data_IF_235311572674
#
_entry.id   IF_235311572674
#
_cell.length_a   1.000
_cell.length_b   1.000
_cell.length_c   1.000
_cell.angle_alpha   90.00
_cell.angle_beta   90.00
_cell.angle_gamma   90.00
#
_symmetry.space_group_name_H-M   'P 1'
#
loop_
_entity.id
_entity.type
_entity.pdbx_description
1 polymer ?
#
# COMPACT_ATOMS: atom_id res chain seq x y z
N UNK A 1 -11.16 -25.82 25.66
CA UNK A 1 -9.94 -24.35 25.20
C UNK A 1 -10.04 -22.94 24.92
N UNK A 2 -9.86 -21.83 25.17
CA UNK A 2 -10.37 -20.66 24.68
C UNK A 2 -9.31 -20.62 23.21
N UNK A 3 -10.12 -19.71 22.42
CA UNK A 3 -9.24 -20.17 21.11
C UNK A 3 -9.28 -17.93 21.41
N UNK A 4 -8.04 -17.92 21.07
CA UNK A 4 -7.63 -16.43 20.91
C UNK A 4 -7.99 -15.79 19.47
N UNK A 5 -8.88 -14.51 19.64
CA UNK A 5 -9.57 -14.10 18.68
C UNK A 5 -8.18 -13.21 18.08
N UNK A 6 -8.38 -12.74 16.91
CA UNK A 6 -7.00 -12.17 16.59
C UNK A 6 -7.72 -10.92 16.69
N UNK A 7 -6.90 -9.84 16.77
CA UNK A 7 -7.11 -8.07 16.70
C UNK A 7 -7.13 -7.65 15.46
N UNK A 8 -8.09 -7.48 14.66
CA UNK A 8 -7.29 -6.75 13.44
C UNK A 8 -6.89 -5.87 13.40
N UNK A 9 -7.08 -5.07 14.55
CA UNK A 9 -6.41 -3.83 15.12
C UNK A 9 -4.58 -3.93 14.46
N UNK A 10 -4.40 -5.23 14.60
CA UNK A 10 -2.46 -5.17 15.07
C UNK A 10 -2.00 -5.62 14.14
N UNK A 11 -2.88 -5.87 13.02
CA UNK A 11 -3.00 -6.29 11.67
C UNK A 11 -1.96 -5.18 10.85
N UNK A 12 -2.12 -4.07 11.28
CA UNK A 12 -1.55 -3.02 10.56
C UNK A 12 -0.34 -2.00 11.65
N UNK A 13 0.12 -1.89 10.86
CA UNK A 13 1.33 -1.16 11.41
C UNK A 13 2.29 0.09 11.03
N UNK A 14 3.14 0.94 11.65
CA UNK A 14 3.38 2.23 10.82
C UNK A 14 5.18 1.82 11.57
N UNK A 15 6.02 1.97 10.53
CA UNK A 15 7.79 1.81 11.41
C UNK A 15 8.17 3.03 10.66
N UNK A 16 8.64 3.65 11.57
CA UNK A 16 9.42 5.32 11.40
C UNK A 16 10.34 4.64 10.36
N UNK A 17 10.41 5.02 9.24
CA UNK A 17 12.36 5.13 8.39
C UNK A 17 11.88 3.97 7.44
N UNK A 18 10.71 2.81 7.81
CA UNK A 18 10.18 1.97 6.58
C UNK A 18 9.30 2.97 5.66
N UNK A 19 9.18 2.55 4.24
CA UNK A 19 8.30 3.24 3.39
C UNK A 19 7.96 4.61 4.25
N UNK A 20 9.04 5.49 4.26
CA UNK A 20 8.48 7.19 4.70
C UNK A 20 7.24 6.88 6.04
N UNK A 21 7.09 5.76 6.63
CA UNK A 21 6.14 5.88 7.97
C UNK A 21 4.65 5.81 7.51
N UNK A 22 5.05 5.39 6.14
CA UNK A 22 3.15 5.07 5.94
C UNK A 22 3.12 3.84 6.34
N UNK A 23 1.16 3.47 6.51
CA UNK A 23 0.77 2.32 7.05
C UNK A 23 1.10 1.46 6.10
N UNK A 24 1.75 -0.17 6.95
CA UNK A 24 1.79 -1.20 6.32
C UNK A 24 1.19 -2.46 6.62
N UNK A 25 1.23 -3.52 6.33
CA UNK A 25 0.85 -4.50 7.23
C UNK A 25 1.82 -5.13 7.75
N UNK A 26 1.80 -5.52 9.12
CA UNK A 26 2.18 -5.73 10.08
C UNK A 26 3.15 -7.37 9.92
N UNK A 27 4.62 -6.67 10.00
CA UNK A 27 5.83 -8.07 10.01
C UNK A 27 5.82 -8.40 8.18
N UNK A 28 5.23 -7.15 7.40
CA UNK A 28 5.54 -7.49 6.22
C UNK A 28 5.70 -5.94 5.40
N UNK A 29 6.65 -6.16 4.22
CA UNK A 29 6.97 -4.91 3.53
C UNK A 29 5.79 -4.35 2.37
N UNK A 30 4.96 -4.66 2.40
CA UNK A 30 2.91 -4.29 1.68
C UNK A 30 3.08 -3.47 2.34
N UNK A 31 2.49 -2.37 1.90
CA UNK A 31 2.24 -1.05 2.08
C UNK A 31 0.18 -1.13 2.00
N UNK A 32 -0.41 -0.19 2.70
CA UNK A 32 -1.77 -0.01 2.70
C UNK A 32 -2.42 0.61 1.35
N UNK A 33 -1.10 1.55 0.85
CA UNK A 33 -1.42 2.25 -0.42
C UNK A 33 -1.40 1.57 -1.27
N UNK A 34 -0.28 0.34 -1.11
CA UNK A 34 -0.35 -0.25 -2.23
C UNK A 34 -1.15 -1.25 -2.93
N UNK A 35 -2.57 -1.71 -1.37
CA UNK A 35 -3.10 -2.67 -1.97
C UNK A 35 -4.70 -1.55 -2.41
N UNK A 36 -4.16 -0.23 -1.59
CA UNK A 36 -5.73 0.65 -2.20
C UNK A 36 -5.46 0.82 -3.55
N UNK A 37 -4.02 0.62 -3.96
CA UNK A 37 -3.80 0.97 -5.62
C UNK A 37 -4.67 0.00 -6.52
N UNK A 38 -4.39 -1.01 -5.86
CA UNK A 38 -4.62 -2.33 -6.91
C UNK A 38 -6.61 -2.12 -7.07
N UNK A 39 -6.73 -2.02 -5.58
CA UNK A 39 -8.19 -2.07 -5.76
C UNK A 39 -8.83 -0.93 -6.28
N UNK A 40 -7.97 0.50 -6.43
CA UNK A 40 -8.91 1.36 -7.23
C UNK A 40 -8.37 1.49 -9.00
N UNK A 41 -8.05 -0.02 -8.99
CA UNK A 41 -7.75 0.09 -10.56
C UNK A 41 -8.76 -1.46 -10.94
N UNK A 42 -9.91 -1.54 -9.65
CA UNK A 42 -10.66 -2.87 -10.31
C UNK A 42 -10.35 -4.24 -9.52
N UNK A 43 -9.56 -4.48 -8.98
CA UNK A 43 -8.94 -5.63 -8.07
C UNK A 43 -9.90 -5.71 -7.04
N UNK A 44 -10.92 -6.66 -6.75
CA UNK A 44 -11.59 -7.19 -5.52
C UNK A 44 -10.55 -7.74 -4.58
N UNK A 45 -10.84 -8.19 -2.98
CA UNK A 45 -10.00 -8.27 -2.21
C UNK A 45 -8.85 -10.16 -2.45
N UNK A 46 -10.02 -11.13 -3.18
CA UNK A 46 -9.42 -12.28 -3.33
C UNK A 46 -8.35 -11.67 -4.38
N UNK A 47 -8.46 -11.20 -5.77
CA UNK A 47 -7.71 -10.74 -6.58
C UNK A 47 -6.44 -10.73 -5.94
N UNK A 48 -6.27 -9.51 -5.36
CA UNK A 48 -5.38 -8.92 -4.31
C UNK A 48 -4.69 -10.17 -3.51
N UNK A 49 -4.93 -10.44 -2.79
CA UNK A 49 -4.81 -11.83 -2.59
C UNK A 49 -3.65 -12.48 -2.79
N UNK A 50 -4.50 -13.02 -4.02
CA UNK A 50 -3.99 -13.80 -5.11
C UNK A 50 -2.94 -13.18 -5.71
N UNK A 51 -2.38 -11.96 -5.81
CA UNK A 51 -1.68 -11.23 -6.88
C UNK A 51 -0.40 -10.84 -5.72
N UNK A 52 -0.37 -10.95 -4.67
CA UNK A 52 0.62 -10.41 -3.53
C UNK A 52 0.65 -11.87 -2.94
N UNK A 53 1.77 -12.23 -3.17
CA UNK A 53 2.47 -13.41 -2.17
C UNK A 53 2.48 -13.32 -1.03
N UNK A 54 1.52 -14.10 0.00
CA UNK A 54 1.89 -14.18 1.76
C UNK A 54 0.92 -12.71 1.97
N UNK A 55 -0.19 -12.50 1.67
CA UNK A 55 -0.68 -11.76 1.84
C UNK A 55 -2.31 -11.89 2.21
N UNK A 56 -2.84 -12.13 3.10
CA UNK A 56 -4.03 -13.31 3.87
C UNK A 56 -5.05 -12.04 3.44
N UNK A 57 -6.36 -12.86 3.01
CA UNK A 57 -7.76 -12.53 2.86
C UNK A 57 -7.65 -11.08 3.88
N UNK A 58 -7.82 -12.23 5.24
CA UNK A 58 -7.99 -10.72 6.38
C UNK A 58 -7.30 -9.20 6.37
N UNK A 59 -6.17 -9.57 6.22
CA UNK A 59 -5.54 -8.68 5.68
C UNK A 59 -5.61 -7.22 4.50
N UNK A 60 -5.82 -8.20 3.76
CA UNK A 60 -6.52 -6.94 2.52
C UNK A 60 -7.65 -6.19 2.80
N UNK A 61 -8.63 -7.06 3.82
CA UNK A 61 -9.65 -6.64 3.88
C UNK A 61 -9.29 -5.39 4.96
N UNK A 62 -8.62 -5.88 6.17
CA UNK A 62 -8.11 -4.78 7.31
C UNK A 62 -7.61 -3.48 6.45
N UNK A 63 -6.95 -3.57 5.20
CA UNK A 63 -6.15 -2.56 4.94
C UNK A 63 -7.12 -1.55 4.26
N UNK A 64 -8.32 -2.20 3.04
CA UNK A 64 -8.81 -1.39 2.96
C UNK A 64 -10.01 -0.93 4.08
N UNK A 65 -10.38 -1.67 5.06
CA UNK A 65 -11.46 -0.99 6.50
C UNK A 65 -10.26 0.25 6.83
N UNK A 66 -8.96 0.27 6.88
CA UNK A 66 -8.04 1.45 6.98
C UNK A 66 -8.23 2.55 6.05
N UNK A 67 -8.35 2.27 4.53
CA UNK A 67 -8.47 3.30 4.01
C UNK A 67 -9.69 4.00 3.91
N UNK A 68 -10.99 3.36 4.12
CA UNK A 68 -12.16 4.08 4.37
C UNK A 68 -12.14 4.87 5.44
N UNK A 69 -11.46 4.22 6.54
CA UNK A 69 -11.74 5.20 7.83
C UNK A 69 -10.53 6.30 7.69
N UNK A 70 -9.68 6.45 6.57
CA UNK A 70 -8.51 7.24 6.79
C UNK A 70 -7.77 7.31 5.31
N UNK A 71 -9.06 8.30 4.51
CA UNK A 71 -8.85 7.91 3.28
C UNK A 71 -8.18 9.20 2.62
N UNK A 72 -8.17 10.59 3.68
CA UNK A 72 -7.30 11.57 3.02
C UNK A 72 -6.01 11.22 3.48
N UNK A 73 -5.50 10.56 4.14
CA UNK A 73 -3.72 10.02 4.49
C UNK A 73 -3.67 9.08 3.11
N UNK A 74 -4.01 8.17 2.66
CA UNK A 74 -4.06 6.84 1.69
C UNK A 74 -3.83 7.61 0.26
N UNK A 75 -5.21 8.75 0.21
CA UNK A 75 -5.39 9.25 -1.43
C UNK A 75 -4.28 10.51 -0.75
N UNK A 76 -3.62 11.42 -0.05
CA UNK A 76 -2.33 12.16 0.06
C UNK A 76 -1.01 11.03 -0.21
N UNK A 77 -0.96 9.79 0.00
CA UNK A 77 0.24 9.51 -0.24
C UNK A 77 -0.02 8.53 -1.65
N UNK A 78 -1.03 8.41 -2.22
CA UNK A 78 -1.30 7.50 -3.37
C UNK A 78 -0.84 8.89 -4.19
N UNK A 79 -1.32 10.29 -3.81
CA UNK A 79 -0.67 11.21 -4.80
C UNK A 79 0.82 11.20 -5.04
N UNK A 80 1.32 11.71 -3.62
CA UNK A 80 2.73 11.64 -3.86
C UNK A 80 2.71 10.74 -4.60
N UNK A 81 3.07 9.17 -4.36
CA UNK A 81 3.64 8.21 -5.11
C UNK A 81 3.68 8.50 -6.48
N UNK A 82 2.34 9.02 -7.14
CA UNK A 82 1.96 9.13 -8.13
C UNK A 82 2.91 10.42 -8.95
N UNK A 83 2.72 12.02 -7.87
CA UNK A 83 4.08 13.01 -8.62
C UNK A 83 5.45 12.26 -8.81
N UNK A 84 5.83 11.08 -7.62
CA UNK A 84 7.38 11.17 -7.58
C UNK A 84 7.59 10.08 -8.73
N UNK A 85 6.85 9.59 -9.20
CA UNK A 85 6.77 8.34 -10.02
C UNK A 85 6.66 9.44 -11.87
N UNK A 86 5.95 10.49 -11.94
CA UNK A 86 5.93 10.96 -12.55
C UNK A 86 7.73 12.13 -12.55
N UNK A 87 7.66 12.56 -11.80
CA UNK A 87 8.76 13.50 -11.45
C UNK A 87 10.36 12.78 -12.11
N UNK A 88 9.73 11.26 -11.47
CA UNK A 88 11.51 10.43 -11.86
C UNK A 88 11.67 10.35 -13.51
N UNK A 89 10.10 9.81 -13.93
CA UNK A 89 9.64 9.89 -15.69
C UNK A 89 10.48 10.84 -16.28
N UNK A 90 10.31 11.84 -15.91
CA UNK A 90 10.40 13.19 -16.49
C UNK A 90 12.04 13.31 -16.70
N UNK A 91 12.61 13.33 -15.44
CA UNK A 91 13.88 13.24 -15.57
C UNK A 91 14.72 12.33 -16.12
N UNK A 92 14.35 10.86 -16.48
CA UNK A 92 15.13 9.73 -17.32
C UNK A 92 14.81 10.38 -18.46
N UNK A 93 13.51 11.21 -19.27
CA UNK A 93 13.57 11.03 -21.00
C UNK A 93 14.27 12.65 -20.87
N UNK A 94 14.81 13.79 -19.69
CA UNK A 94 15.79 14.76 -19.90
C UNK A 94 17.58 14.29 -19.85
N UNK A 95 17.76 13.08 -19.49
CA UNK A 95 18.86 12.56 -19.35
C UNK A 95 18.85 11.95 -20.96
N UNK A 96 18.05 11.24 -21.17
CA UNK A 96 18.07 10.82 -22.89
C UNK A 96 18.12 11.75 -24.08
N UNK A 97 17.37 12.57 -23.92
CA UNK A 97 17.76 13.75 -24.47
C UNK A 97 19.25 14.35 -24.43
N UNK A 98 20.01 14.36 -23.00
CA UNK A 98 20.83 14.99 -22.97
C UNK A 98 21.82 14.52 -23.35
N UNK A 99 22.07 13.21 -24.00
CA UNK A 99 23.10 12.12 -24.73
C UNK A 99 23.14 12.93 -25.13
N UNK A 100 24.78 12.73 -25.83
CA UNK A 100 25.47 13.16 -27.12
C UNK A 100 24.88 11.92 -28.37
#
# INVERSE_FOLDING_TARGET
MSTTAIDISTLIARTPGLHGGTPHIAGKGVTVRRIVFLYKRGQNAEEIADRIPHLSLAEVYTALAYYHANKPEIEADLAAQAAEAKRLEMLSEQNIQNQP
#
